data_IF_054803860964
#
_entry.id   IF_054803860964
#
_cell.length_a   1.000
_cell.length_b   1.000
_cell.length_c   1.000
_cell.angle_alpha   90.00
_cell.angle_beta   90.00
_cell.angle_gamma   90.00
#
_symmetry.space_group_name_H-M   'P 1'
#
loop_
_entity.id
_entity.type
_entity.pdbx_description
1 polymer ?
#
# COMPACT_ATOMS: atom_id res chain seq x y z
N UNK A 1 6.19 -17.71 -9.41
CA UNK A 1 7.25 -17.08 -8.85
C UNK A 1 8.33 -17.60 -7.71
N UNK A 2 9.42 -17.83 -7.93
CA UNK A 2 10.04 -18.70 -7.02
C UNK A 2 11.01 -17.53 -5.64
N UNK A 3 10.01 -17.34 -4.93
CA UNK A 3 10.63 -16.61 -3.60
C UNK A 3 11.80 -16.80 -3.55
N UNK A 4 12.66 -15.57 -3.49
CA UNK A 4 14.21 -15.25 -2.91
C UNK A 4 14.07 -15.56 -1.20
N UNK A 5 15.00 -16.33 -0.50
CA UNK A 5 14.98 -16.12 0.83
C UNK A 5 15.57 -14.55 1.25
N UNK A 6 15.39 -13.67 2.15
CA UNK A 6 15.78 -12.32 2.38
C UNK A 6 16.98 -12.89 3.09
N UNK A 7 17.89 -13.86 3.25
CA UNK A 7 19.16 -14.30 3.66
C UNK A 7 19.71 -14.59 2.81
N UNK A 8 19.62 -14.77 2.13
CA UNK A 8 20.20 -15.24 0.24
C UNK A 8 20.35 -13.84 -0.47
N UNK A 9 19.39 -12.87 -0.25
CA UNK A 9 19.55 -11.53 -0.76
C UNK A 9 20.50 -11.05 -0.21
N UNK A 10 20.91 -10.61 1.36
CA UNK A 10 21.55 -10.31 2.18
C UNK A 10 23.02 -10.10 1.84
N UNK A 11 23.22 -11.78 1.05
CA UNK A 11 24.92 -11.93 0.98
C UNK A 11 25.40 -11.57 -0.62
N UNK A 12 24.11 -10.63 -1.23
CA UNK A 12 24.94 -10.61 -2.31
C UNK A 12 23.26 -10.33 -3.11
N UNK A 13 23.46 -8.45 -2.39
CA UNK A 13 22.46 -7.59 -2.55
C UNK A 13 22.26 -7.16 -3.75
N UNK A 14 23.60 -6.52 -4.19
CA UNK A 14 23.65 -5.94 -5.74
C UNK A 14 23.37 -7.00 -7.21
N UNK A 15 23.73 -8.39 -7.05
CA UNK A 15 23.10 -8.89 -8.15
C UNK A 15 21.60 -9.27 -7.95
N UNK A 16 20.82 -9.95 -6.18
CA UNK A 16 19.65 -9.73 -6.30
C UNK A 16 19.21 -8.43 -7.13
N UNK A 17 19.41 -7.51 -6.56
CA UNK A 17 18.59 -5.90 -7.28
C UNK A 17 18.50 -5.73 -8.57
N UNK A 18 19.72 -6.10 -9.29
CA UNK A 18 19.86 -6.36 -10.83
C UNK A 18 19.08 -7.26 -10.97
N UNK A 19 18.99 -8.45 -10.38
CA UNK A 19 17.59 -9.64 -11.37
C UNK A 19 16.38 -9.13 -11.15
N UNK A 20 16.15 -7.99 -9.68
CA UNK A 20 14.78 -8.24 -9.46
C UNK A 20 14.50 -6.90 -10.60
N UNK A 21 15.60 -5.91 -10.50
CA UNK A 21 15.10 -4.65 -11.66
C UNK A 21 14.95 -5.05 -12.84
N UNK A 22 15.71 -5.95 -13.59
CA UNK A 22 15.81 -6.64 -15.09
C UNK A 22 15.99 -5.41 -16.19
N UNK A 23 17.65 -4.69 -15.57
CA UNK A 23 17.91 -3.94 -16.10
C UNK A 23 17.52 -2.24 -16.18
N UNK A 24 16.56 -1.92 -15.17
CA UNK A 24 16.16 -0.56 -15.06
C UNK A 24 16.96 0.14 -13.77
N UNK A 25 17.64 0.81 -13.87
CA UNK A 25 18.65 1.56 -13.24
C UNK A 25 17.78 2.06 -11.82
N UNK A 26 16.54 2.80 -12.16
CA UNK A 26 16.10 3.26 -11.17
C UNK A 26 15.48 2.52 -9.97
N UNK A 27 15.17 1.39 -10.43
CA UNK A 27 14.57 0.08 -9.72
C UNK A 27 15.29 -0.37 -8.93
N UNK A 28 16.43 -0.43 -9.72
CA UNK A 28 17.62 -1.17 -9.23
C UNK A 28 18.33 -0.37 -7.81
N UNK A 29 18.58 0.92 -8.11
CA UNK A 29 19.19 1.68 -7.24
C UNK A 29 17.70 2.03 -6.44
N UNK A 30 16.23 1.90 -6.04
CA UNK A 30 15.48 1.99 -5.45
C UNK A 30 15.21 0.79 -4.55
N UNK A 31 15.63 -0.43 -5.00
CA UNK A 31 15.69 -1.67 -4.08
C UNK A 31 17.00 -1.97 -3.35
N UNK A 32 18.14 -1.35 -3.98
CA UNK A 32 19.15 -1.47 -3.11
C UNK A 32 19.08 -0.11 -1.67
N UNK A 33 18.47 0.64 -2.50
CA UNK A 33 18.51 1.86 -1.05
C UNK A 33 17.21 0.91 0.06
N UNK A 34 16.44 0.93 -0.67
CA UNK A 34 15.53 0.08 0.55
C UNK A 34 16.08 -1.22 1.60
N UNK A 35 16.85 -1.81 0.81
CA UNK A 35 17.07 -2.85 1.41
C UNK A 35 18.46 -2.47 2.63
N UNK A 36 19.18 -1.75 2.33
CA UNK A 36 20.12 -1.13 3.22
C UNK A 36 19.48 -0.47 4.53
N UNK A 37 18.06 0.15 4.31
CA UNK A 37 17.31 0.43 5.39
C UNK A 37 16.45 -0.53 5.89
N UNK A 38 16.66 -2.08 5.76
CA UNK A 38 15.86 -3.37 6.11
C UNK A 38 14.68 -2.85 5.83
N UNK A 39 14.22 -2.44 4.49
CA UNK A 39 12.86 -2.34 4.36
C UNK A 39 12.58 -3.83 3.44
N UNK A 40 11.70 -4.19 3.47
CA UNK A 40 11.21 -5.35 2.51
C UNK A 40 10.47 -4.67 0.86
N UNK A 41 11.34 -5.55 0.26
CA UNK A 41 10.18 -5.70 -1.00
C UNK A 41 9.21 -7.39 -1.49
N UNK A 42 8.45 -7.18 -1.96
CA UNK A 42 7.74 -8.51 -2.20
C UNK A 42 7.47 -8.35 -3.07
N UNK A 43 7.11 -7.11 -4.11
CA UNK A 43 6.60 -7.53 -5.56
C UNK A 43 7.28 -6.00 -6.26
N UNK A 44 7.87 -5.49 -7.40
CA UNK A 44 7.60 -4.56 -8.15
C UNK A 44 7.93 -5.16 -9.18
N UNK A 45 6.92 -4.12 -10.05
CA UNK A 45 7.00 -4.10 -11.71
C UNK A 45 7.44 -3.23 -12.23
N UNK A 46 8.25 -2.82 -13.15
CA UNK A 46 8.60 -1.98 -14.20
C UNK A 46 7.67 -1.45 -15.08
N UNK A 47 6.71 -2.67 -15.50
CA UNK A 47 5.59 -2.31 -16.10
C UNK A 47 6.02 -2.69 -17.89
N UNK A 48 5.99 -3.86 -17.64
CA UNK A 48 6.29 -4.88 -18.92
C UNK A 48 5.63 -4.68 -20.06
N UNK A 49 4.60 -4.76 -19.73
CA UNK A 49 3.35 -4.93 -20.69
C UNK A 49 2.45 -3.52 -21.29
N UNK A 50 1.78 -3.71 -22.39
CA UNK A 50 1.23 -2.58 -22.44
C UNK A 50 -0.32 -2.17 -21.70
N UNK A 51 -0.39 -1.66 -20.62
CA UNK A 51 -1.30 -0.95 -19.40
C UNK A 51 -0.95 -1.72 -18.48
N UNK A 52 0.20 -2.28 -18.35
CA UNK A 52 0.91 -2.34 -17.09
C UNK A 52 1.34 -1.27 -16.48
N UNK A 53 1.05 -0.77 -15.32
CA UNK A 53 1.42 0.34 -15.01
C UNK A 53 3.01 0.03 -13.81
N UNK A 54 4.10 0.61 -13.56
CA UNK A 54 5.10 0.55 -12.37
C UNK A 54 4.52 0.62 -10.97
N UNK A 55 4.86 -0.49 -10.43
CA UNK A 55 4.67 -0.42 -8.75
C UNK A 55 5.73 -1.14 -8.45
N UNK A 56 5.70 -0.98 -7.06
CA UNK A 56 6.46 -1.41 -5.50
C UNK A 56 5.33 -1.85 -4.33
N UNK A 57 5.18 -2.80 -3.74
CA UNK A 57 4.44 -2.96 -3.08
C UNK A 57 5.88 -3.42 -1.59
N UNK A 58 5.74 -2.64 -0.50
CA UNK A 58 6.83 -2.65 0.76
C UNK A 58 6.28 -2.94 2.11
N UNK A 59 6.65 -3.34 2.53
CA UNK A 59 6.05 -4.01 4.07
C UNK A 59 7.83 -3.17 5.29
N UNK A 60 6.46 -2.17 5.67
CA UNK A 60 7.15 -1.65 6.89
C UNK A 60 6.63 -1.95 8.10
N UNK A 61 7.47 -1.36 9.06
CA UNK A 61 6.71 -1.28 10.26
C UNK A 61 6.59 -0.09 10.61
N UNK A 62 5.13 0.06 11.54
CA UNK A 62 4.75 1.69 11.51
C UNK A 62 6.05 2.14 12.60
N UNK A 63 7.25 2.01 13.13
CA UNK A 63 7.82 2.36 13.89
C UNK A 63 9.03 2.91 12.52
N UNK A 64 8.94 3.08 11.52
CA UNK A 64 9.24 3.89 10.28
C UNK A 64 8.17 4.38 9.51
N UNK A 65 7.68 5.59 10.14
CA UNK A 65 6.58 6.40 9.25
C UNK A 65 7.42 7.19 8.90
N UNK A 66 8.74 7.68 9.10
CA UNK A 66 8.87 9.22 8.37
C UNK A 66 9.13 8.63 6.79
N UNK A 67 9.38 7.54 6.91
CA UNK A 67 9.78 6.68 5.58
C UNK A 67 8.02 6.59 4.60
N UNK A 68 7.46 6.31 5.25
CA UNK A 68 6.05 5.91 4.51
C UNK A 68 5.45 7.62 4.53
N UNK A 69 5.70 8.37 4.76
CA UNK A 69 5.50 9.96 4.70
C UNK A 69 6.36 10.54 3.81
N UNK A 70 7.51 10.21 3.75
CA UNK A 70 8.39 10.68 2.59
C UNK A 70 7.90 10.12 0.83
N UNK A 71 7.56 9.16 1.01
CA UNK A 71 7.13 7.99 0.00
C UNK A 71 5.70 8.72 -0.39
N UNK A 72 5.18 8.54 0.38
CA UNK A 72 3.44 8.89 0.11
C UNK A 72 3.37 10.68 -0.70
N UNK A 73 4.05 11.38 0.15
CA UNK A 73 4.53 12.80 0.07
C UNK A 73 4.90 12.98 -1.30
N UNK A 74 5.80 12.27 -1.93
CA UNK A 74 6.54 12.49 -3.68
C UNK A 74 5.65 12.07 -4.24
N UNK A 75 4.15 11.61 -3.98
CA UNK A 75 3.75 10.56 -5.10
C UNK A 75 2.03 11.30 -4.83
N UNK A 76 1.99 12.17 -3.72
CA UNK A 76 0.44 12.22 -3.48
C UNK A 76 -0.51 13.05 -4.60
N UNK A 77 0.39 13.94 -5.18
CA UNK A 77 -0.48 14.53 -5.74
C UNK A 77 -0.25 14.13 -7.30
N UNK A 78 0.55 13.02 -7.44
CA UNK A 78 0.82 12.65 -8.91
C UNK A 78 -0.64 11.95 -9.63
N UNK A 79 -1.30 12.56 -10.59
CA UNK A 79 -2.68 11.84 -11.29
C UNK A 79 -2.35 10.31 -11.52
N UNK A 80 -3.41 9.60 -11.05
CA UNK A 80 -3.42 8.26 -11.47
C UNK A 80 -2.75 7.64 -10.32
N UNK A 81 -2.05 8.27 -9.61
CA UNK A 81 -1.70 7.35 -8.21
C UNK A 81 -2.30 6.09 -7.65
N UNK A 82 -2.14 5.17 -7.27
CA UNK A 82 -2.49 4.08 -6.12
C UNK A 82 -1.36 3.98 -4.86
N UNK A 83 -2.02 4.56 -4.33
CA UNK A 83 -1.68 4.55 -2.49
C UNK A 83 -2.54 3.69 -1.84
N UNK A 84 -1.87 2.63 -1.57
CA UNK A 84 -2.52 1.09 -0.70
C UNK A 84 -1.87 1.07 0.57
N UNK A 85 -2.70 1.22 1.15
CA UNK A 85 -2.41 0.40 2.67
C UNK A 85 -3.00 -0.60 2.99
N UNK A 86 -2.26 -2.37 3.91
CA UNK A 86 -2.52 -3.63 3.90
C UNK A 86 -2.39 -3.45 5.17
N UNK A 87 -3.42 -3.79 6.09
CA UNK A 87 -2.57 -4.60 7.76
C UNK A 87 -3.50 -6.34 7.41
N UNK A 88 -2.78 -7.74 7.55
CA UNK A 88 -2.77 -8.79 7.83
C UNK A 88 -3.64 -9.03 8.48
N UNK A 89 -4.75 -9.98 8.93
CA UNK A 89 -5.09 -10.84 9.82
C UNK A 89 -4.30 -11.14 10.70
N UNK A 90 -3.14 -11.89 10.15
CA UNK A 90 -2.24 -12.57 11.45
C UNK A 90 -0.75 -11.37 11.41
N UNK A 91 -1.12 -10.48 11.18
CA UNK A 91 0.29 -9.36 11.35
C UNK A 91 0.01 -7.71 11.78
N UNK A 92 0.70 -7.37 12.79
CA UNK A 92 0.14 -6.49 13.51
C UNK A 92 1.14 -4.99 12.82
N UNK A 93 1.35 -5.43 11.67
CA UNK A 93 2.07 -4.28 10.66
C UNK A 93 0.83 -3.56 9.79
N UNK A 94 1.13 -3.10 8.76
CA UNK A 94 0.26 -2.31 7.87
C UNK A 94 1.67 -2.03 6.95
N UNK A 95 1.41 -2.92 5.46
CA UNK A 95 1.90 -2.57 4.50
C UNK A 95 1.60 -1.64 3.59
N UNK A 96 2.45 -0.59 2.78
CA UNK A 96 2.44 0.02 1.87
C UNK A 96 2.42 -0.45 0.19
N UNK A 97 1.39 -0.33 -0.56
CA UNK A 97 1.93 -0.52 -1.94
C UNK A 97 1.47 1.02 -2.23
N UNK A 98 2.37 1.29 -3.76
CA UNK A 98 2.15 2.27 -4.63
C UNK A 98 2.54 2.26 -5.97
N UNK A 99 1.47 2.54 -6.64
CA UNK A 99 1.40 2.31 -8.16
C UNK A 99 1.28 3.70 -8.65
N UNK A 100 1.89 3.66 -10.16
CA UNK A 100 1.76 4.61 -10.61
C UNK A 100 1.22 4.66 -11.98
N UNK A 101 0.37 5.03 -12.25
CA UNK A 101 -0.14 4.98 -14.42
C UNK A 101 0.85 5.65 -14.75
N UNK A 102 1.56 5.96 -16.09
CA UNK A 102 1.26 6.63 -16.99
C UNK A 102 2.67 7.45 -16.84
N UNK A 103 3.35 7.24 -15.70
CA UNK A 103 4.86 8.24 -15.65
C UNK A 103 6.18 7.24 -15.22
N UNK A 104 7.56 8.00 -16.32
CA UNK A 104 8.21 7.19 -16.51
C UNK A 104 9.31 7.84 -15.34
N UNK A 105 8.93 8.58 -14.15
CA UNK A 105 9.44 9.06 -13.27
C UNK A 105 9.54 8.36 -12.34
N UNK A 106 8.32 7.49 -11.40
CA UNK A 106 8.08 6.75 -10.29
C UNK A 106 9.10 6.39 -9.52
N UNK A 107 10.17 5.81 -10.06
CA UNK A 107 11.20 4.95 -8.76
C UNK A 107 12.05 5.98 -8.74
N UNK A 108 12.22 6.94 -9.72
CA UNK A 108 13.57 8.25 -9.45
C UNK A 108 12.88 9.12 -8.48
N UNK A 109 11.69 9.61 -8.44
CA UNK A 109 10.78 10.43 -7.43
C UNK A 109 10.93 9.87 -6.01
N UNK A 110 10.69 8.21 -5.62
CA UNK A 110 10.55 7.40 -4.66
C UNK A 110 12.06 7.44 -4.09
N UNK A 111 12.82 7.25 -5.33
CA UNK A 111 14.64 7.26 -4.80
C UNK A 111 14.52 8.65 -4.00
N UNK A 112 14.17 9.67 -4.49
CA UNK A 112 14.77 11.18 -4.22
C UNK A 112 14.03 11.64 -2.12
N UNK A 113 12.89 10.43 -2.74
CA UNK A 113 12.24 10.87 -1.11
C UNK A 113 12.97 9.57 0.21
N UNK A 114 13.13 9.04 -0.29
CA UNK A 114 13.90 7.58 0.33
C UNK A 114 15.18 8.55 0.83
N UNK A 115 16.03 9.62 -0.02
CA UNK A 115 17.34 10.07 -0.11
C UNK A 115 17.18 11.15 0.85
N UNK A 116 15.90 11.63 1.66
CA UNK A 116 15.80 12.74 2.95
C UNK A 116 15.69 14.42 1.67
N UNK A 117 15.09 14.21 0.89
CA UNK A 117 14.91 15.32 -0.07
C UNK A 117 13.44 16.46 -0.16
N UNK A 118 12.34 15.49 0.78
CA UNK A 118 11.13 15.75 0.22
C UNK A 118 10.47 16.87 1.76
N UNK A 119 9.87 17.52 1.54
CA UNK A 119 9.40 18.51 2.50
C UNK A 119 8.05 17.25 2.90
N UNK A 120 7.90 17.17 3.76
CA UNK A 120 6.37 16.15 4.20
C UNK A 120 5.31 17.37 4.30
N UNK A 121 4.53 17.43 3.73
CA UNK A 121 3.76 17.52 3.83
C UNK A 121 2.21 17.07 5.10
N UNK A 122 2.08 18.37 5.63
CA UNK A 122 1.07 17.59 7.37
C UNK A 122 0.01 17.49 6.74
N UNK A 123 -0.74 17.38 5.57
CA UNK A 123 -2.03 16.98 5.26
C UNK A 123 -1.92 15.65 4.77
N UNK A 124 -0.54 15.26 4.75
CA UNK A 124 -0.04 13.53 3.86
C UNK A 124 0.30 13.35 5.34
N UNK A 125 1.00 13.55 6.42
CA UNK A 125 0.95 13.09 7.64
C UNK A 125 0.33 12.74 8.30
N UNK A 126 -0.94 13.56 8.39
CA UNK A 126 -2.31 13.49 9.21
C UNK A 126 -3.10 12.37 8.13
N UNK A 127 -2.74 12.17 7.38
CA UNK A 127 -3.74 11.17 6.13
C UNK A 127 -3.50 9.69 6.32
N UNK A 128 -1.78 9.43 6.36
CA UNK A 128 -1.38 8.03 6.92
C UNK A 128 -1.71 7.72 8.23
N UNK A 129 -1.52 8.86 9.39
CA UNK A 129 -1.61 8.41 10.40
C UNK A 129 -3.27 7.95 11.21
N UNK A 130 -4.21 8.78 10.59
CA UNK A 130 -5.31 8.45 10.20
C UNK A 130 -5.67 7.26 9.88
N UNK A 131 -5.33 6.42 8.78
CA UNK A 131 -5.46 5.20 8.23
C UNK A 131 -4.57 4.04 9.08
N UNK A 132 -3.22 4.55 9.33
CA UNK A 132 -2.86 3.22 10.14
C UNK A 132 -3.02 3.24 11.62
N UNK A 133 -3.58 4.37 12.02
CA UNK A 133 -4.09 3.88 13.93
C UNK A 133 -5.73 3.68 13.84
N UNK A 134 -6.35 3.71 12.59
CA UNK A 134 -7.63 2.80 12.70
C UNK A 134 -7.38 1.56 11.72
N UNK A 135 -6.05 1.16 11.50
CA UNK A 135 -6.09 -0.18 10.77
C UNK A 135 -5.34 -1.33 12.29
N UNK A 136 -4.73 -0.31 12.83
CA UNK A 136 -3.85 -1.32 14.14
C UNK A 136 -4.95 -1.37 15.13
N UNK A 137 -5.94 -0.52 15.66
CA UNK A 137 -7.30 -0.89 16.64
C UNK A 137 -7.60 -1.88 16.43
N UNK A 138 -7.63 -2.35 14.92
CA UNK A 138 -8.08 -4.15 14.86
C UNK A 138 -7.60 -5.00 15.36
N UNK A 139 -7.89 -5.41 15.96
CA UNK A 139 -7.37 -6.61 17.12
C UNK A 139 -8.13 -7.90 16.39
N UNK A 140 -7.25 -8.74 15.93
CA UNK A 140 -7.82 -10.55 16.12
C UNK A 140 -8.97 -10.71 15.32
N UNK A 141 -8.97 -10.66 14.20
CA UNK A 141 -10.46 -11.32 13.42
C UNK A 141 -9.24 -11.24 11.92
N UNK A 142 -10.51 -12.79 11.21
CA UNK A 142 -9.82 -13.62 10.14
C UNK A 142 -9.96 -13.05 8.65
N UNK A 143 -9.71 -11.21 8.97
CA UNK A 143 -9.90 -10.27 7.75
C UNK A 143 -8.79 -9.64 7.31
N UNK A 144 -8.28 -9.49 6.11
CA UNK A 144 -7.15 -8.91 5.63
C UNK A 144 -7.85 -7.31 5.04
N UNK A 145 -7.23 -6.27 5.84
CA UNK A 145 -7.81 -5.13 5.62
C UNK A 145 -6.94 -3.81 4.42
N UNK A 146 -7.88 -3.59 3.80
CA UNK A 146 -7.28 -2.44 2.75
C UNK A 146 -7.73 -1.12 2.43
N UNK A 147 -7.17 -0.23 2.23
CA UNK A 147 -7.03 1.03 2.15
C UNK A 147 -6.51 1.79 0.86
N UNK A 148 -7.55 1.91 0.13
CA UNK A 148 -6.52 2.46 -1.46
C UNK A 148 -7.40 3.74 -1.48
N UNK A 149 -6.38 4.83 -1.80
CA UNK A 149 -6.79 6.44 -2.42
C UNK A 149 -5.92 6.17 -4.02
N UNK A 150 -7.03 6.75 -4.70
CA UNK A 150 -6.52 7.26 -5.98
C UNK A 150 -7.19 8.62 -6.43
N UNK A 151 -5.85 9.54 -7.36
CA UNK A 151 -6.12 10.95 -7.21
C UNK A 151 -5.82 10.86 -8.88
N UNK A 152 -7.15 11.40 -9.36
CA UNK A 152 -7.31 11.61 -10.71
C UNK A 152 -6.95 13.33 -11.00
N UNK A 153 -6.62 13.67 -10.18
CA UNK A 153 -6.70 15.09 -10.77
C UNK A 153 -7.03 16.22 -10.33
N UNK A 154 -8.41 16.21 -9.65
CA UNK A 154 -9.39 17.04 -9.21
C UNK A 154 -10.10 16.52 -7.91
N UNK A 155 -10.45 14.91 -7.86
CA UNK A 155 -10.77 14.51 -6.25
C UNK A 155 -9.70 13.53 -6.08
N UNK A 156 -9.21 13.37 -4.61
CA UNK A 156 -9.24 12.07 -4.20
C UNK A 156 -9.98 11.24 -3.54
N UNK A 157 -9.78 10.25 -4.17
CA UNK A 157 -11.35 9.25 -3.60
C UNK A 157 -10.54 7.49 -2.90
N UNK A 158 -11.67 7.34 -1.38
CA UNK A 158 -10.32 6.63 -0.86
C UNK A 158 -11.70 5.58 -0.83
N UNK A 159 -11.26 4.31 -1.28
CA UNK A 159 -11.76 2.95 -1.44
C UNK A 159 -11.58 2.19 0.60
N UNK A 160 -12.39 1.84 1.05
CA UNK A 160 -12.09 0.56 2.00
C UNK A 160 -12.21 -0.61 1.81
N UNK A 161 -12.08 -1.59 2.16
CA UNK A 161 -12.35 -3.38 1.85
C UNK A 161 -11.84 -4.34 2.80
N UNK A 162 -11.95 -5.41 3.00
CA UNK A 162 -11.68 -6.41 3.22
C UNK A 162 -11.46 -7.60 2.92
N UNK A 163 -11.16 -8.32 2.97
CA UNK A 163 -10.52 -9.88 2.44
C UNK A 163 -10.49 -11.24 3.77
N UNK A 164 -12.06 -11.69 4.03
CA UNK A 164 -11.73 -12.96 4.75
C UNK A 164 -11.77 -14.18 4.26
N UNK A 165 -10.61 -14.93 4.43
CA UNK A 165 -10.58 -16.72 4.57
C UNK A 165 -11.18 -17.28 4.92
N UNK A 166 -12.29 -18.42 4.51
CA UNK A 166 -13.43 -18.96 4.92
C UNK A 166 -13.18 -20.49 4.40
N UNK A 167 -12.94 -21.42 4.97
CA UNK A 167 -13.11 -22.99 4.19
C UNK A 167 -12.27 -22.93 2.97
N UNK A 168 -11.23 -22.09 2.73
CA UNK A 168 -10.41 -21.70 1.53
C UNK A 168 -10.61 -21.01 0.33
N UNK A 169 -12.11 -20.18 0.35
CA UNK A 169 -12.29 -19.53 -0.10
C UNK A 169 -12.15 -18.28 0.17
N UNK A 170 -11.73 -16.90 -0.43
CA UNK A 170 -11.29 -15.75 -0.22
C UNK A 170 -12.94 -15.03 -0.57
N UNK A 171 -13.44 -14.46 0.06
CA UNK A 171 -14.12 -13.54 0.06
C UNK A 171 -13.87 -11.90 0.42
N UNK A 172 -14.03 -10.97 -1.05
CA UNK A 172 -13.90 -10.03 -0.82
C UNK A 172 -15.42 -9.01 -0.23
N UNK A 173 -15.35 -8.39 0.71
CA UNK A 173 -16.26 -7.83 1.64
C UNK A 173 -15.87 -6.17 0.82
N UNK A 174 -16.43 -5.23 -0.18
CA UNK A 174 -15.99 -4.51 -0.35
C UNK A 174 -17.20 -2.93 -0.06
N UNK A 175 -16.32 -1.80 0.51
CA UNK A 175 -18.08 -0.75 0.99
C UNK A 175 -17.74 -0.45 -0.86
N UNK A 176 -18.72 -0.07 -1.33
CA UNK A 176 -19.07 -0.06 -2.63
C UNK A 176 -19.96 2.00 -2.76
N UNK A 177 -18.91 2.38 -2.08
CA UNK A 177 -19.05 3.70 -1.88
C UNK A 177 -17.41 4.62 -1.64
N UNK A 178 -16.97 4.79 -2.91
CA UNK A 178 -15.32 5.78 -2.35
C UNK A 178 -16.22 6.89 -1.43
N UNK A 179 -14.85 7.25 -1.04
CA UNK A 179 -14.89 8.48 0.46
C UNK A 179 -14.63 9.18 -0.36
N UNK A 180 -14.27 10.94 0.14
CA UNK A 180 -13.96 11.40 -0.15
C UNK A 180 -12.82 11.98 0.89
N UNK A 181 -11.34 12.15 0.33
CA UNK A 181 -10.36 11.98 1.26
C UNK A 181 -10.36 13.69 2.49
N UNK A 182 -11.52 14.09 1.98
CA UNK A 182 -11.65 15.66 2.79
C UNK A 182 -12.60 15.27 4.36
N UNK A 183 -13.07 14.34 4.06
CA UNK A 183 -14.33 13.56 5.22
C UNK A 183 -12.82 12.93 5.64
N UNK A 184 -12.20 12.38 5.55
CA UNK A 184 -11.29 11.42 6.13
C UNK A 184 -10.61 12.13 7.16
N UNK A 185 -10.06 13.53 6.40
CA UNK A 185 -8.90 14.51 7.08
C UNK A 185 -9.52 15.39 7.87
N UNK A 186 -11.41 15.55 7.49
CA UNK A 186 -11.94 15.98 8.72
C UNK A 186 -12.38 15.98 10.34
N UNK A 187 -13.14 14.23 9.87
CA UNK A 187 -13.99 13.73 10.83
C UNK A 187 -13.18 12.75 12.08
N UNK A 188 -11.87 12.33 11.16
CA UNK A 188 -10.01 11.86 12.24
C UNK A 188 -10.82 10.44 12.39
N UNK A 189 -11.92 9.95 11.90
CA UNK A 189 -12.28 8.49 12.64
C UNK A 189 -12.97 7.72 11.44
N UNK A 190 -12.74 7.48 11.20
CA UNK A 190 -13.39 6.12 9.98
C UNK A 190 -13.77 5.19 11.05
N UNK A 191 -14.93 4.75 10.55
CA UNK A 191 -15.84 4.18 11.32
C UNK A 191 -15.84 2.21 11.45
N UNK A 192 -13.83 2.11 11.02
CA UNK A 192 -13.95 0.70 10.47
C UNK A 192 -14.36 -0.39 11.69
N UNK A 193 -14.19 0.28 13.17
CA UNK A 193 -14.61 -0.97 13.74
C UNK A 193 -16.18 -1.34 14.08
N UNK A 194 -17.22 0.00 13.60
CA UNK A 194 -18.19 0.00 13.11
C UNK A 194 -18.72 -0.89 11.94
N UNK A 195 -18.27 -0.30 10.64
CA UNK A 195 -18.00 -1.27 9.36
C UNK A 195 -18.04 -2.65 9.41
N UNK A 196 -16.97 -3.20 10.56
CA UNK A 196 -16.77 -4.51 10.94
C UNK A 196 -17.74 -5.07 11.93
N UNK A 197 -18.56 -4.42 12.27
CA UNK A 197 -19.77 -4.68 13.01
C UNK A 197 -20.80 -4.56 12.23
N UNK A 198 -21.08 -3.72 11.14
CA UNK A 198 -21.99 -4.02 10.03
C UNK A 198 -21.13 -5.10 8.66
N UNK A 199 -20.23 -5.77 8.89
CA UNK A 199 -19.97 -6.74 8.30
C UNK A 199 -20.16 -7.95 9.26
N UNK A 200 -20.06 -7.99 9.85
CA UNK A 200 -21.11 -9.23 11.22
C UNK A 200 -22.25 -9.46 11.03
N UNK A 201 -22.91 -8.06 11.28
CA UNK A 201 -24.59 -8.08 10.75
C UNK A 201 -24.51 -8.81 9.52
N UNK A 202 -24.32 -8.16 8.79
CA UNK A 202 -24.50 -8.30 7.15
C UNK A 202 -24.12 -9.70 6.64
N UNK A 203 -23.47 -10.32 7.41
CA UNK A 203 -23.08 -12.04 7.43
C UNK A 203 -24.52 -12.58 7.78
N UNK A 204 -25.46 -12.34 8.37
CA UNK A 204 -26.97 -12.72 8.35
C UNK A 204 -27.72 -12.35 6.81
N UNK A 205 -27.12 -11.64 5.61
CA UNK A 205 -27.97 -10.82 4.83
C UNK A 205 -26.30 -11.21 3.30
N UNK A 206 -26.54 -12.32 2.77
CA UNK A 206 -25.16 -12.83 1.90
C UNK A 206 -25.33 -11.26 1.01
N UNK A 207 -24.09 -11.30 0.17
CA UNK A 207 -23.97 -10.55 -1.09
C UNK A 207 -22.85 -11.58 -1.52
N UNK A 208 -22.33 -12.77 -1.93
CA UNK A 208 -21.44 -13.23 -2.64
C UNK A 208 -21.72 -12.47 -4.31
N UNK A 209 -20.89 -12.29 -4.56
CA UNK A 209 -20.96 -11.84 -5.97
C UNK A 209 -19.74 -13.26 -6.49
N UNK A 210 -20.07 -14.46 -7.08
CA UNK A 210 -19.54 -15.33 -7.80
C UNK A 210 -18.56 -14.68 -8.82
N UNK A 211 -17.67 -14.59 -8.42
CA UNK A 211 -16.42 -14.39 -9.99
C UNK A 211 -16.40 -15.84 -10.41
N UNK A 212 -16.98 -15.79 -11.52
CA UNK A 212 -16.83 -17.29 -12.18
C UNK A 212 -15.54 -17.41 -13.18
#
# INVERSE_FOLDING_TARGET
MNHVKMEEVRKNPKFFAQLFAEGHQELEKLILNLWERNIGTYQCCAGHEEGDCPYIMLHFSFNQKEIIYALVSSIYNFKNIRIMFEKKHNCNEVALLIGAYGTNTFFRDINQAIEGKTNIDDKVEKFVDIIVDEFLKVKGKNYDLYCERIYDGNTSNVNIYAHRYENGVRHLFEFNTSIDEEIILAEKTLFIEEYLKTIRNEKNKQLVKKIK
#
